data_IF_116040238088
#
_entry.id   IF_116040238088
#
_cell.length_a   1.000
_cell.length_b   1.000
_cell.length_c   1.000
_cell.angle_alpha   90.00
_cell.angle_beta   90.00
_cell.angle_gamma   90.00
#
_symmetry.space_group_name_H-M   'P 1'
#
loop_
_entity.id
_entity.type
_entity.pdbx_description
1 polymer ?
#
# COMPACT_ATOMS: atom_id res chain seq x y z
N UNK A 1 -99.23 -17.50 -7.20
CA UNK A 1 -98.54 -17.18 -7.86
C UNK A 1 -97.05 -16.94 -7.41
N UNK A 2 -96.20 -17.63 -7.42
CA UNK A 2 -94.62 -18.32 -6.82
C UNK A 2 -94.20 -17.10 -6.64
N UNK A 3 -93.95 -17.29 -5.00
CA UNK A 3 -92.50 -16.52 -4.62
C UNK A 3 -91.51 -17.09 -4.92
N UNK A 4 -91.33 -18.15 -4.98
CA UNK A 4 -90.40 -19.37 -5.22
C UNK A 4 -89.69 -19.04 -6.62
N UNK A 5 -90.21 -18.20 -7.84
CA UNK A 5 -89.87 -17.92 -8.66
C UNK A 5 -89.06 -16.63 -8.13
N UNK A 6 -89.36 -15.68 -7.62
CA UNK A 6 -88.92 -14.11 -7.50
C UNK A 6 -87.66 -14.41 -6.77
N UNK A 7 -87.66 -16.15 -5.65
CA UNK A 7 -86.01 -15.90 -4.84
C UNK A 7 -85.27 -16.51 -5.97
N UNK A 8 -85.21 -17.46 -6.82
CA UNK A 8 -84.76 -17.57 -8.32
C UNK A 8 -84.37 -16.74 -8.60
N UNK A 9 -85.27 -16.07 -9.29
CA UNK A 9 -84.67 -14.96 -10.10
C UNK A 9 -83.84 -13.99 -9.19
N UNK A 10 -83.86 -13.65 -8.47
CA UNK A 10 -82.65 -13.09 -7.48
C UNK A 10 -81.49 -14.02 -7.20
N UNK A 11 -81.15 -14.82 -6.93
CA UNK A 11 -80.22 -15.66 -6.94
C UNK A 11 -79.76 -16.12 -8.03
N UNK A 12 -80.03 -15.75 -9.41
CA UNK A 12 -79.80 -15.96 -10.72
C UNK A 12 -79.30 -14.48 -10.88
N UNK A 13 -79.80 -13.57 -10.78
CA UNK A 13 -79.33 -12.52 -10.79
C UNK A 13 -77.85 -12.24 -9.90
N UNK A 14 -77.76 -12.63 -9.09
CA UNK A 14 -76.39 -12.39 -8.04
C UNK A 14 -75.37 -13.74 -9.15
N UNK A 15 -75.42 -14.38 -9.46
CA UNK A 15 -75.02 -15.59 -9.98
C UNK A 15 -74.35 -14.73 -10.88
N UNK A 16 -74.76 -13.99 -11.63
CA UNK A 16 -74.49 -13.55 -12.86
C UNK A 16 -73.98 -11.93 -12.68
N UNK A 17 -73.92 -11.31 -11.48
CA UNK A 17 -72.69 -10.42 -11.15
C UNK A 17 -71.58 -11.06 -10.44
N UNK A 18 -71.42 -11.78 -10.31
CA UNK A 18 -70.40 -12.15 -9.31
C UNK A 18 -69.30 -12.99 -10.90
N UNK A 19 -70.42 -13.73 -11.92
CA UNK A 19 -69.74 -13.53 -13.03
C UNK A 19 -68.89 -12.87 -13.65
N UNK A 20 -69.48 -12.07 -14.00
CA UNK A 20 -69.13 -10.25 -14.43
C UNK A 20 -68.04 -9.92 -13.84
N UNK A 21 -68.62 -10.15 -12.23
CA UNK A 21 -66.92 -9.63 -11.82
C UNK A 21 -65.58 -10.20 -11.70
N UNK A 22 -66.40 -11.31 -12.10
CA UNK A 22 -64.90 -12.15 -12.25
C UNK A 22 -64.26 -12.43 -13.87
N UNK A 23 -64.93 -11.79 -14.77
CA UNK A 23 -64.61 -11.81 -16.22
C UNK A 23 -63.73 -10.30 -15.90
N UNK A 24 -64.79 -9.14 -15.20
CA UNK A 24 -63.73 -8.06 -15.61
C UNK A 24 -62.48 -8.45 -14.59
N UNK A 25 -61.71 -8.76 -13.37
CA UNK A 25 -60.94 -9.21 -12.81
C UNK A 25 -59.90 -9.51 -13.70
N UNK A 26 -60.24 -10.74 -14.39
CA UNK A 26 -59.44 -11.43 -15.45
C UNK A 26 -58.96 -10.46 -16.61
N UNK A 27 -60.13 -9.97 -17.17
CA UNK A 27 -59.22 -8.62 -18.24
C UNK A 27 -58.65 -7.93 -17.53
N UNK A 28 -58.48 -7.02 -16.30
CA UNK A 28 -58.13 -6.50 -15.72
C UNK A 28 -56.52 -7.06 -15.08
N UNK A 29 -56.34 -8.36 -14.54
CA UNK A 29 -55.13 -9.44 -14.87
C UNK A 29 -54.17 -9.14 -15.91
N UNK A 30 -55.18 -10.17 -17.33
CA UNK A 30 -54.47 -10.06 -18.28
C UNK A 30 -53.60 -8.87 -18.89
N UNK A 31 -54.22 -7.68 -18.69
CA UNK A 31 -54.15 -6.46 -18.78
C UNK A 31 -52.51 -5.70 -18.58
N UNK A 32 -52.49 -6.17 -17.41
CA UNK A 32 -51.51 -5.40 -16.47
C UNK A 32 -50.48 -6.65 -16.86
N UNK A 33 -50.37 -7.88 -17.03
CA UNK A 33 -49.69 -8.96 -17.35
C UNK A 33 -49.06 -8.30 -19.21
N UNK A 34 -49.92 -8.26 -19.68
CA UNK A 34 -49.63 -8.28 -21.17
C UNK A 34 -48.43 -6.55 -21.38
N UNK A 35 -49.10 -5.84 -20.32
CA UNK A 35 -48.17 -4.01 -20.48
C UNK A 35 -47.06 -4.48 -19.72
N UNK A 36 -46.69 -5.75 -18.56
CA UNK A 36 -45.24 -6.17 -18.43
C UNK A 36 -44.56 -7.04 -19.13
N UNK A 37 -45.27 -7.86 -19.90
CA UNK A 37 -44.54 -8.61 -20.97
C UNK A 37 -44.14 -8.43 -22.05
N UNK A 38 -44.58 -7.15 -22.23
CA UNK A 38 -44.04 -6.42 -23.66
C UNK A 38 -42.92 -5.27 -22.82
N UNK A 39 -43.12 -4.76 -22.31
CA UNK A 39 -41.91 -4.17 -21.77
C UNK A 39 -40.44 -5.17 -21.73
N UNK A 40 -40.64 -5.99 -20.95
CA UNK A 40 -39.89 -7.53 -21.11
C UNK A 40 -39.14 -7.58 -22.16
N UNK A 41 -40.24 -8.04 -23.23
CA UNK A 41 -39.29 -8.60 -24.02
C UNK A 41 -38.68 -7.28 -25.19
N UNK A 42 -39.01 -5.82 -25.32
CA UNK A 42 -38.38 -5.02 -25.86
C UNK A 42 -37.06 -4.93 -25.36
N UNK A 43 -36.57 -5.00 -23.50
CA UNK A 43 -35.59 -4.96 -22.88
C UNK A 43 -34.99 -6.29 -23.70
N UNK A 44 -35.40 -7.39 -23.42
CA UNK A 44 -34.52 -8.09 -23.91
C UNK A 44 -34.02 -8.52 -25.55
N UNK A 45 -34.74 -7.82 -26.34
CA UNK A 45 -34.61 -7.74 -27.76
C UNK A 45 -33.49 -6.84 -27.89
N UNK A 46 -32.95 -5.15 -27.10
CA UNK A 46 -32.27 -4.26 -27.00
C UNK A 46 -31.23 -4.90 -26.75
N UNK A 47 -31.01 -5.66 -25.55
CA UNK A 47 -30.07 -6.99 -24.81
C UNK A 47 -29.44 -7.39 -26.13
N UNK A 48 -29.71 -8.51 -26.02
CA UNK A 48 -29.78 -9.39 -27.75
C UNK A 48 -28.87 -8.69 -29.12
N UNK A 49 -29.68 -7.85 -29.34
CA UNK A 49 -29.27 -6.44 -30.67
C UNK A 49 -27.81 -6.15 -29.84
N UNK A 50 -27.36 -5.43 -28.60
CA UNK A 50 -26.05 -4.85 -28.29
C UNK A 50 -25.21 -6.48 -28.11
N UNK A 51 -25.74 -7.40 -27.55
CA UNK A 51 -24.95 -8.68 -27.51
C UNK A 51 -24.31 -9.13 -28.82
N UNK A 52 -25.05 -9.10 -30.28
CA UNK A 52 -24.76 -9.37 -31.57
C UNK A 52 -24.09 -8.42 -32.08
N UNK A 53 -24.52 -7.26 -31.85
CA UNK A 53 -23.55 -6.26 -32.40
C UNK A 53 -22.18 -6.44 -31.87
N UNK A 54 -21.40 -6.34 -29.91
CA UNK A 54 -20.68 -6.74 -30.01
C UNK A 54 -20.04 -7.80 -30.40
N UNK A 55 -20.54 -9.17 -30.47
CA UNK A 55 -20.31 -10.55 -31.19
C UNK A 55 -19.22 -10.18 -32.50
N UNK A 56 -20.40 -9.44 -33.56
CA UNK A 56 -20.13 -9.08 -35.12
C UNK A 56 -18.72 -7.96 -34.66
N UNK A 57 -18.53 -7.22 -34.14
CA UNK A 57 -17.29 -6.43 -33.91
C UNK A 57 -15.82 -6.93 -33.23
N UNK A 58 -16.09 -7.94 -32.57
CA UNK A 58 -14.98 -8.83 -31.72
C UNK A 58 -14.74 -9.87 -32.88
N UNK A 59 -15.52 -10.93 -33.46
CA UNK A 59 -15.39 -10.98 -34.51
C UNK A 59 -14.73 -10.32 -35.76
N UNK A 60 -15.27 -9.37 -36.28
CA UNK A 60 -14.34 -8.21 -36.99
C UNK A 60 -12.77 -7.93 -36.66
N UNK A 61 -12.86 -7.82 -35.45
CA UNK A 61 -11.51 -7.57 -34.70
C UNK A 61 -10.83 -8.61 -35.02
N UNK A 62 -11.13 -10.13 -34.47
CA UNK A 62 -10.16 -11.20 -34.79
C UNK A 62 -9.64 -11.52 -35.94
N UNK A 63 -10.64 -11.38 -37.02
CA UNK A 63 -10.49 -11.74 -38.79
C UNK A 63 -9.50 -10.46 -38.86
N UNK A 64 -9.36 -9.19 -38.40
CA UNK A 64 -8.52 -7.99 -38.87
C UNK A 64 -6.97 -8.45 -38.28
N UNK A 65 -6.64 -8.77 -36.96
CA UNK A 65 -5.81 -9.56 -36.32
C UNK A 65 -5.13 -10.40 -36.87
N UNK A 66 -6.17 -11.69 -37.35
CA UNK A 66 -5.72 -12.67 -37.74
C UNK A 66 -4.58 -12.77 -39.55
N UNK A 67 -5.73 -12.22 -40.36
CA UNK A 67 -5.18 -10.93 -41.60
C UNK A 67 -3.91 -10.01 -41.41
N UNK A 68 -3.56 -9.64 -40.58
CA UNK A 68 -2.50 -8.51 -40.29
C UNK A 68 -1.34 -9.68 -39.57
N UNK A 69 -1.87 -10.69 -39.16
CA UNK A 69 -0.63 -12.05 -38.68
C UNK A 69 -0.22 -12.91 -39.86
N UNK A 70 -1.64 -13.03 -40.79
CA UNK A 70 -1.40 -14.20 -42.03
C UNK A 70 -0.72 -13.58 -43.43
N UNK A 71 -1.02 -12.02 -43.61
CA UNK A 71 -0.90 -11.06 -44.86
C UNK A 71 0.94 -10.35 -43.48
N UNK A 72 1.98 -11.24 -43.55
CA UNK A 72 3.11 -10.43 -43.48
C UNK A 72 3.05 -9.01 -43.78
N UNK A 73 2.40 -8.44 -44.60
CA UNK A 73 2.40 -6.73 -44.87
C UNK A 73 2.75 -5.31 -44.15
N UNK A 74 2.81 -6.05 -42.66
CA UNK A 74 3.01 -5.17 -41.96
C UNK A 74 4.57 -5.51 -41.26
N UNK A 75 5.51 -5.33 -42.60
CA UNK A 75 6.69 -5.18 -42.00
C UNK A 75 7.51 -6.20 -41.08
N UNK A 76 7.49 -6.93 -41.72
CA UNK A 76 9.02 -8.22 -41.43
C UNK A 76 10.25 -6.62 -41.95
N UNK A 77 10.42 -5.85 -40.90
CA UNK A 77 12.11 -5.48 -40.47
C UNK A 77 12.79 -6.41 -41.29
N UNK A 78 13.73 -6.09 -42.01
CA UNK A 78 14.61 -7.18 -42.80
C UNK A 78 15.34 -7.22 -41.16
N UNK A 79 16.05 -8.03 -41.05
CA UNK A 79 17.29 -8.46 -40.08
C UNK A 79 18.28 -7.12 -39.48
N UNK A 80 18.15 -6.79 -40.98
CA UNK A 80 18.66 -5.57 -41.18
C UNK A 80 18.36 -4.06 -40.21
N UNK A 81 16.90 -3.76 -40.89
CA UNK A 81 15.99 -3.11 -40.51
C UNK A 81 15.87 -2.15 -38.62
N UNK A 82 15.98 -4.30 -38.48
CA UNK A 82 16.23 -4.47 -36.93
C UNK A 82 16.84 -3.89 -36.47
N UNK A 83 18.15 -4.36 -37.07
CA UNK A 83 19.45 -3.96 -36.42
C UNK A 83 20.24 -2.66 -36.12
N UNK A 84 19.66 -1.91 -37.56
CA UNK A 84 19.54 -0.63 -37.55
C UNK A 84 18.68 0.41 -36.43
N UNK A 85 17.88 -0.10 -36.01
CA UNK A 85 16.71 0.25 -34.93
C UNK A 85 17.10 0.05 -33.76
N UNK A 86 17.65 -1.24 -33.65
CA UNK A 86 18.21 -1.08 -32.16
C UNK A 86 19.40 -0.60 -32.07
N UNK A 87 20.64 -0.42 -32.69
CA UNK A 87 21.62 0.46 -32.75
C UNK A 87 21.54 2.03 -32.37
N UNK A 88 20.27 2.40 -32.93
CA UNK A 88 20.11 3.46 -32.83
C UNK A 88 19.42 3.50 -31.46
N UNK A 89 18.52 2.88 -31.24
CA UNK A 89 18.03 2.98 -29.81
C UNK A 89 19.01 2.60 -28.77
N UNK A 90 20.11 1.65 -28.98
CA UNK A 90 21.34 1.24 -27.93
C UNK A 90 22.19 2.67 -27.93
N UNK A 91 22.51 3.66 -29.02
CA UNK A 91 23.17 4.51 -29.25
C UNK A 91 22.62 5.99 -28.38
N UNK A 92 21.13 6.00 -28.56
CA UNK A 92 20.58 6.85 -27.93
C UNK A 92 20.48 6.53 -26.37
N UNK A 93 20.73 5.75 -25.86
CA UNK A 93 20.18 5.30 -24.77
C UNK A 93 21.68 5.10 -24.21
N UNK A 94 22.90 4.85 -24.97
CA UNK A 94 24.17 4.91 -24.06
C UNK A 94 24.79 6.13 -23.23
N UNK A 95 24.37 7.37 -23.95
CA UNK A 95 24.53 8.22 -23.44
C UNK A 95 23.85 9.04 -22.15
N UNK A 96 22.51 8.69 -22.08
CA UNK A 96 21.92 8.67 -21.11
C UNK A 96 22.02 7.88 -19.74
N UNK A 97 22.48 6.75 -19.81
CA UNK A 97 22.92 5.66 -19.51
C UNK A 97 24.51 5.78 -18.61
N UNK A 98 25.20 6.77 -19.39
CA UNK A 98 26.79 7.00 -19.31
C UNK A 98 26.68 7.94 -17.66
N UNK A 99 25.42 9.14 -18.13
CA UNK A 99 25.33 9.73 -17.93
C UNK A 99 24.62 9.90 -16.30
N UNK A 100 23.80 9.06 -16.16
CA UNK A 100 23.28 8.61 -15.08
C UNK A 100 24.21 7.56 -13.91
N UNK A 101 25.26 7.11 -14.54
CA UNK A 101 26.57 6.20 -14.25
C UNK A 101 27.27 7.08 -13.46
N UNK A 102 27.36 8.39 -14.01
CA UNK A 102 28.39 9.52 -13.46
C UNK A 102 27.74 10.21 -12.38
N UNK A 103 26.39 10.11 -12.43
CA UNK A 103 25.91 10.85 -11.45
C UNK A 103 26.17 10.26 -10.57
N UNK A 104 25.39 8.66 -10.13
CA UNK A 104 25.61 7.96 -9.49
C UNK A 104 26.87 7.73 -8.54
N UNK A 105 27.92 7.85 -9.43
CA UNK A 105 29.69 7.79 -9.11
C UNK A 105 29.62 9.14 -8.07
N UNK A 106 28.95 10.40 -8.65
CA UNK A 106 29.15 11.73 -7.97
C UNK A 106 28.12 11.98 -6.65
N UNK A 107 27.07 11.09 -6.67
CA UNK A 107 26.70 10.80 -5.01
C UNK A 107 27.06 10.06 -4.48
N UNK A 108 28.05 8.95 -4.56
CA UNK A 108 28.13 7.66 -3.89
C UNK A 108 29.99 8.32 -3.64
N UNK A 109 30.67 9.76 -3.92
CA UNK A 109 31.73 9.93 -3.31
C UNK A 109 31.71 11.25 -2.57
N UNK A 110 30.16 12.05 -2.99
CA UNK A 110 29.45 12.79 -2.03
C UNK A 110 29.04 11.76 -0.27
N UNK A 111 28.15 10.72 -0.52
CA UNK A 111 27.99 9.89 0.72
C UNK A 111 29.25 9.71 1.53
N UNK A 112 30.36 9.29 0.87
CA UNK A 112 31.67 8.51 1.07
C UNK A 112 32.35 10.05 1.78
N UNK A 113 32.41 11.01 1.80
CA UNK A 113 32.75 12.31 2.24
C UNK A 113 31.69 12.87 3.50
N UNK A 114 30.38 12.53 3.37
CA UNK A 114 29.10 12.71 4.66
C UNK A 114 29.84 11.98 5.41
N UNK A 115 29.90 10.54 4.98
CA UNK A 115 30.19 9.31 6.38
C UNK A 115 31.31 9.91 6.93
N UNK A 116 32.80 10.20 6.49
CA UNK A 116 33.94 10.52 6.85
C UNK A 116 33.37 11.84 7.88
N UNK A 117 33.16 13.01 7.73
CA UNK A 117 32.95 13.74 8.15
C UNK A 117 31.88 13.77 9.79
N UNK A 118 31.27 12.45 9.49
CA UNK A 118 30.27 12.38 10.52
C UNK A 118 30.74 11.31 11.38
N UNK A 119 31.56 10.44 11.24
CA UNK A 119 32.92 9.50 11.68
C UNK A 119 33.60 10.35 12.25
N UNK A 120 34.39 11.75 11.62
CA UNK A 120 35.31 12.41 12.37
C UNK A 120 34.37 13.35 13.48
N UNK A 121 33.05 13.56 13.41
CA UNK A 121 32.27 14.49 14.78
C UNK A 121 31.94 13.31 15.75
N UNK A 122 31.89 12.15 15.13
CA UNK A 122 31.27 11.34 15.97
C UNK A 122 32.81 10.61 16.81
N UNK A 123 33.87 11.10 16.12
CA UNK A 123 35.14 10.14 17.02
C UNK A 123 35.59 11.98 17.64
N UNK A 124 35.68 12.94 17.44
CA UNK A 124 35.77 14.12 18.33
C UNK A 124 34.96 14.18 19.32
N UNK A 125 33.41 14.01 19.50
CA UNK A 125 32.13 14.16 19.97
C UNK A 125 32.33 12.60 21.10
N UNK A 126 33.15 11.71 20.95
CA UNK A 126 33.47 10.79 22.07
C UNK A 126 34.38 10.82 22.42
N UNK A 127 35.82 11.87 22.13
CA UNK A 127 36.79 11.93 22.50
C UNK A 127 36.14 13.51 23.48
N UNK A 128 35.07 14.02 23.16
CA UNK A 128 34.86 14.98 24.25
C UNK A 128 34.03 14.07 25.40
N UNK A 129 33.19 13.11 25.58
CA UNK A 129 32.58 12.74 26.17
C UNK A 129 33.51 11.23 26.95
N UNK A 130 34.02 10.63 26.49
CA UNK A 130 34.94 9.44 26.98
C UNK A 130 36.23 10.17 28.08
N UNK A 131 36.04 11.39 28.19
CA UNK A 131 36.50 12.38 29.38
C UNK A 131 36.19 12.96 30.55
N UNK A 132 35.37 12.34 31.15
CA UNK A 132 34.97 12.33 32.99
C UNK A 132 36.27 11.40 33.21
N UNK A 133 37.57 10.93 32.70
CA UNK A 133 38.43 10.46 33.37
C UNK A 133 39.73 11.84 33.98
N UNK A 134 39.42 12.48 34.06
CA UNK A 134 40.16 13.71 35.28
C UNK A 134 39.33 13.16 36.70
N UNK A 135 39.97 13.00 37.74
CA UNK A 135 41.48 13.58 38.09
C UNK A 135 41.64 13.14 39.70
N UNK A 136 41.40 11.55 39.58
CA UNK A 136 42.65 11.29 40.73
C UNK A 136 42.72 9.78 40.98
N UNK A 137 42.85 8.97 39.91
CA UNK A 137 42.95 7.68 40.01
C UNK A 137 44.41 7.09 40.85
N UNK A 138 45.48 7.99 40.73
CA UNK A 138 46.38 7.52 42.03
C UNK A 138 46.16 7.68 43.58
N UNK A 139 45.33 8.74 43.38
CA UNK A 139 44.60 9.07 45.25
C UNK A 139 43.74 7.82 45.11
N UNK A 140 43.04 7.74 44.46
CA UNK A 140 41.60 6.28 44.71
C UNK A 140 42.82 5.14 45.56
N UNK A 141 43.88 4.88 45.11
CA UNK A 141 44.16 3.55 45.41
C UNK A 141 45.20 4.19 47.32
N UNK A 142 45.61 5.71 46.62
CA UNK A 142 46.37 6.04 48.33
C UNK A 142 44.55 6.25 49.03
N UNK A 143 44.11 6.28 49.16
CA UNK A 143 42.57 6.85 49.84
C UNK A 143 42.56 5.22 50.31
N UNK A 144 42.57 4.25 49.35
CA UNK A 144 42.24 2.50 49.99
C UNK A 144 43.33 2.33 51.00
N UNK A 145 43.94 2.67 50.71
CA UNK A 145 45.09 2.39 51.55
C UNK A 145 45.43 3.09 52.92
N UNK A 146 45.21 4.37 53.16
CA UNK A 146 44.95 5.29 54.05
C UNK A 146 43.96 4.87 54.93
N UNK A 147 42.52 4.70 54.47
CA UNK A 147 41.69 3.94 55.18
C UNK A 147 42.06 2.50 55.58
N UNK A 148 42.25 1.76 54.80
CA UNK A 148 42.85 0.46 55.65
C UNK A 148 43.78 0.58 56.97
N UNK A 149 44.58 1.77 56.93
CA UNK A 149 45.34 1.80 57.97
C UNK A 149 44.79 2.58 58.66
N UNK A 150 43.30 3.15 58.94
CA UNK A 150 42.58 3.18 60.27
C UNK A 150 42.88 4.63 60.36
N UNK A 151 43.25 5.83 59.37
CA UNK A 151 42.93 6.89 58.95
C UNK A 151 41.79 7.16 58.58
N UNK A 152 41.31 8.12 59.53
CA UNK A 152 39.63 9.06 59.10
C UNK A 152 39.76 9.50 58.25
N UNK A 153 38.44 9.58 57.32
CA UNK A 153 37.61 9.71 56.76
C UNK A 153 38.43 11.60 56.06
N UNK A 154 37.97 12.28 57.53
CA UNK A 154 38.39 13.76 57.22
C UNK A 154 39.54 13.93 57.17
N UNK A 155 40.58 13.02 57.65
CA UNK A 155 42.24 13.24 57.81
C UNK A 155 42.48 13.13 56.49
N UNK A 156 41.87 11.94 55.30
CA UNK A 156 42.12 11.56 54.15
C UNK A 156 41.88 12.81 53.27
N UNK A 157 40.69 13.49 53.33
CA UNK A 157 40.10 14.29 52.63
C UNK A 157 41.22 15.79 52.73
N UNK A 158 41.23 16.06 53.98
CA UNK A 158 42.65 16.87 54.06
C UNK A 158 43.76 16.70 53.42
N UNK A 159 44.22 15.47 53.58
CA UNK A 159 45.84 15.24 52.97
C UNK A 159 45.57 14.80 51.50
N UNK A 160 45.25 14.53 50.91
CA UNK A 160 45.04 14.43 49.60
C UNK A 160 44.08 15.76 48.84
N UNK A 161 43.89 16.55 49.93
CA UNK A 161 43.25 18.24 49.34
C UNK A 161 42.05 17.20 48.25
N UNK A 162 41.21 16.36 48.77
CA UNK A 162 39.76 15.98 48.28
C UNK A 162 38.80 16.53 49.07
N UNK A 163 37.17 16.18 48.31
CA UNK A 163 36.36 16.39 49.39
C UNK A 163 36.21 15.47 50.01
N UNK A 164 35.35 15.50 51.05
CA UNK A 164 34.65 14.56 52.45
C UNK A 164 33.91 13.59 51.27
N UNK A 165 33.00 13.81 50.38
CA UNK A 165 32.44 12.81 49.49
C UNK A 165 33.00 12.37 48.48
N UNK A 166 33.76 13.09 47.96
CA UNK A 166 35.24 11.81 47.19
C UNK A 166 35.28 10.78 47.65
N UNK A 167 36.21 11.44 48.96
CA UNK A 167 36.87 9.58 49.38
C UNK A 167 35.54 9.10 50.20
N UNK A 168 34.56 9.73 50.88
CA UNK A 168 33.68 8.27 50.42
C UNK A 168 32.54 7.59 49.48
N UNK A 169 32.58 8.55 48.37
CA UNK A 169 32.10 7.66 46.87
C UNK A 169 33.50 6.88 46.61
N UNK A 170 35.05 6.82 46.73
CA UNK A 170 36.12 5.95 46.38
C UNK A 170 35.78 4.68 47.26
N UNK A 171 35.61 4.75 48.34
CA UNK A 171 35.12 3.68 49.43
C UNK A 171 34.11 2.55 49.30
N UNK A 172 33.14 3.30 49.07
CA UNK A 172 31.93 2.97 48.50
C UNK A 172 32.48 2.02 46.75
N UNK A 173 33.02 2.78 46.22
CA UNK A 173 32.39 2.14 44.77
C UNK A 173 33.51 0.73 44.89
N UNK A 174 34.55 0.84 45.39
CA UNK A 174 35.65 -0.28 45.91
C UNK A 174 35.14 -1.28 46.73
N UNK A 175 33.78 -1.60 47.45
CA UNK A 175 33.26 -2.04 48.36
C UNK A 175 33.93 -2.59 49.59
N UNK A 176 34.82 -1.48 50.22
CA UNK A 176 35.67 -1.33 51.28
C UNK A 176 34.78 -0.79 52.41
N UNK A 177 33.35 -0.04 52.00
CA UNK A 177 32.58 0.18 53.01
C UNK A 177 31.35 0.27 52.41
#
# INVERSE_FOLDING_TARGET
>A
MNLENLNLSFSLEYIVIIMAMIILYLLYYVYTKDAKYTKNIRSIASVVENVNREIYYLKKKLEQTQLSIQNPSLERMSDEEIYQEIERTVYDMQQPLALALKQMQNNLESIELEIDLRISQLESGVKQFSIPSSLHGNDDDKIISLYKQGVDIDVIAKELHLSQPEVEFVLKINQIK
#
